data_IF_937419683576
#
_entry.id   IF_937419683576
#
_cell.length_a   1.000
_cell.length_b   1.000
_cell.length_c   1.000
_cell.angle_alpha   90.00
_cell.angle_beta   90.00
_cell.angle_gamma   90.00
#
_symmetry.space_group_name_H-M   'P 1'
#
loop_
_entity.id
_entity.type
_entity.pdbx_description
1 polymer ?
#
# COMPACT_ATOMS: atom_id res chain seq x y z
N UNK A 1 24.69 -4.98 21.10
CA UNK A 1 24.18 -5.66 20.11
C UNK A 1 22.49 -5.82 20.66
N UNK A 2 22.22 -6.06 22.29
CA UNK A 2 21.22 -6.48 22.60
C UNK A 2 19.97 -5.33 22.50
N UNK A 3 20.07 -4.00 22.87
CA UNK A 3 19.29 -3.25 22.23
C UNK A 3 19.27 -2.63 20.65
N UNK A 4 19.98 -3.00 19.52
CA UNK A 4 19.81 -2.77 18.63
C UNK A 4 18.75 -3.93 18.59
N UNK A 5 19.06 -5.29 18.29
CA UNK A 5 18.47 -6.19 18.02
C UNK A 5 16.87 -5.87 18.96
N UNK A 6 16.53 -5.69 19.44
CA UNK A 6 15.17 -5.42 20.62
C UNK A 6 14.44 -4.06 20.00
N UNK A 7 15.18 -3.42 19.57
CA UNK A 7 14.77 -2.00 18.56
C UNK A 7 14.19 -2.57 17.05
N UNK A 8 15.12 -3.65 16.53
CA UNK A 8 14.63 -4.15 15.13
C UNK A 8 13.26 -4.73 15.15
N UNK A 9 13.47 -5.66 16.88
CA UNK A 9 12.11 -7.08 16.93
C UNK A 9 11.35 -5.49 16.85
N UNK A 10 11.17 -4.79 17.52
CA UNK A 10 10.12 -3.71 17.66
C UNK A 10 9.60 -3.06 16.60
N UNK A 11 10.27 -2.68 15.76
CA UNK A 11 10.31 -1.54 14.36
C UNK A 11 9.31 -3.03 13.72
N UNK A 12 9.88 -4.46 13.35
CA UNK A 12 8.86 -5.39 12.70
C UNK A 12 7.13 -5.49 13.11
N UNK A 13 7.38 -5.26 14.55
CA UNK A 13 5.92 -5.09 15.19
C UNK A 13 5.08 -4.51 14.76
N UNK A 14 5.79 -3.02 14.44
CA UNK A 14 4.77 -1.44 14.20
C UNK A 14 4.85 -1.90 12.79
N UNK A 15 5.60 -2.89 11.59
CA UNK A 15 5.37 -2.38 10.27
C UNK A 15 4.40 -3.54 10.30
N UNK A 16 3.88 -4.78 11.22
CA UNK A 16 3.31 -5.70 10.82
C UNK A 16 1.69 -4.88 11.24
N UNK A 17 1.74 -4.70 12.36
CA UNK A 17 0.73 -3.82 12.72
C UNK A 17 0.40 -2.75 11.54
N UNK A 18 1.03 -1.95 11.62
CA UNK A 18 1.01 -0.96 9.75
C UNK A 18 0.18 -1.79 9.38
N UNK A 19 0.51 -3.15 8.36
CA UNK A 19 0.37 -3.64 7.16
C UNK A 19 -1.08 -4.35 7.84
N UNK A 20 -1.32 -4.91 8.70
CA UNK A 20 -2.79 -5.28 9.08
C UNK A 20 -3.75 -4.47 9.17
N UNK A 21 -3.71 -3.29 9.80
CA UNK A 21 -4.40 -2.02 9.58
C UNK A 21 -4.95 -1.73 8.53
N UNK A 22 -3.89 -1.43 7.30
CA UNK A 22 -4.08 -1.09 5.91
C UNK A 22 -4.94 -2.39 5.29
N UNK A 23 -4.81 -3.87 5.95
CA UNK A 23 -5.89 -4.98 5.05
C UNK A 23 -6.98 -4.85 5.71
N UNK A 24 -6.95 -4.65 6.95
CA UNK A 24 -8.66 -4.83 7.44
C UNK A 24 -9.46 -3.43 7.86
N UNK A 25 -8.86 -1.85 7.45
CA UNK A 25 -9.34 -0.83 7.36
C UNK A 25 -9.69 -0.52 6.07
N UNK A 26 -9.11 -0.43 5.13
CA UNK A 26 -8.89 0.47 3.85
C UNK A 26 -9.65 -0.52 2.66
N UNK A 27 -10.82 0.06 2.35
CA UNK A 27 -11.31 -0.62 1.04
C UNK A 27 -10.31 -0.47 -0.13
N UNK A 28 -9.78 0.33 -0.33
CA UNK A 28 -9.03 0.16 -1.85
C UNK A 28 -7.67 -0.52 -1.48
N UNK A 29 -6.88 -0.96 -0.63
CA UNK A 29 -6.13 -2.10 -0.02
C UNK A 29 -6.91 -3.11 -0.32
N UNK A 30 -8.00 -3.54 0.19
CA UNK A 30 -8.31 -4.94 0.19
C UNK A 30 -8.83 -5.04 -1.54
N UNK A 31 -9.70 -4.17 -1.94
CA UNK A 31 -9.75 -4.25 -3.80
C UNK A 31 -8.50 -4.55 -4.29
N UNK A 32 -7.51 -4.02 -3.88
CA UNK A 32 -5.89 -4.69 -4.33
C UNK A 32 -5.30 -5.45 -4.46
N UNK A 33 -5.72 -6.44 -2.86
CA UNK A 33 -5.03 -7.67 -2.73
C UNK A 33 -6.18 -8.98 -3.43
N UNK A 34 -7.43 -8.42 -3.68
CA UNK A 34 -7.93 -9.07 -4.31
C UNK A 34 -7.61 -9.58 -5.76
N UNK A 35 -7.04 -8.04 -6.63
CA UNK A 35 -6.63 -8.48 -7.93
C UNK A 35 -5.04 -9.00 -8.09
N UNK A 36 -4.52 -8.45 -7.01
CA UNK A 36 -3.21 -9.09 -6.90
C UNK A 36 -3.44 -10.49 -6.71
N UNK A 37 -4.49 -11.63 -5.60
CA UNK A 37 -4.87 -12.35 -5.73
C UNK A 37 -5.22 -13.24 -6.97
N UNK A 38 -6.03 -12.71 -7.65
CA UNK A 38 -6.32 -12.82 -9.11
C UNK A 38 -5.41 -13.25 -10.00
N UNK A 39 -4.50 -12.09 -10.08
CA UNK A 39 -3.25 -12.44 -10.84
C UNK A 39 -1.91 -13.54 -10.14
N UNK A 40 -1.99 -13.45 -9.42
CA UNK A 40 -1.30 -14.68 -8.73
C UNK A 40 -1.74 -16.34 -9.18
N UNK A 41 -3.31 -16.45 -9.18
CA UNK A 41 -3.95 -17.56 -9.67
C UNK A 41 -3.41 -17.69 -11.15
N UNK A 42 -3.77 -16.81 -12.16
CA UNK A 42 -3.36 -16.36 -13.09
C UNK A 42 -1.94 -16.55 -13.66
N UNK A 43 -1.11 -16.37 -13.13
CA UNK A 43 0.61 -16.69 -13.17
C UNK A 43 0.49 -18.29 -13.00
N UNK A 44 -0.01 -18.69 -12.11
CA UNK A 44 0.09 -20.13 -12.32
C UNK A 44 -0.90 -20.70 -12.97
N UNK A 45 -1.86 -20.29 -13.62
CA UNK A 45 -2.85 -21.14 -15.04
C UNK A 45 -2.04 -20.67 -15.91
N UNK A 46 -1.53 -19.89 -16.37
CA UNK A 46 -0.15 -18.99 -17.68
C UNK A 46 0.98 -19.58 -17.87
N UNK A 47 1.07 -20.44 -16.59
CA UNK A 47 2.84 -21.03 -16.20
C UNK A 47 3.81 -19.68 -16.65
N UNK A 48 3.70 -18.57 -16.11
CA UNK A 48 4.55 -17.78 -16.39
C UNK A 48 5.96 -17.57 -15.92
N UNK A 49 7.04 -17.17 -16.96
CA UNK A 49 7.88 -17.35 -16.80
C UNK A 49 8.39 -16.63 -15.06
N UNK A 50 9.75 -17.10 -14.65
CA UNK A 50 10.79 -16.72 -13.56
C UNK A 50 10.91 -15.45 -13.48
N UNK A 51 11.05 -14.43 -15.03
CA UNK A 51 11.28 -13.18 -14.71
C UNK A 51 9.98 -12.45 -14.78
N UNK A 52 8.98 -13.11 -15.13
CA UNK A 52 7.44 -12.39 -15.54
C UNK A 52 6.65 -12.68 -14.04
N UNK A 53 7.32 -13.51 -12.94
CA UNK A 53 7.06 -13.58 -11.46
C UNK A 53 7.37 -12.35 -10.85
N UNK A 54 8.84 -11.82 -11.10
CA UNK A 54 9.74 -11.30 -10.64
C UNK A 54 8.88 -9.97 -11.00
N UNK A 55 8.87 -9.56 -12.12
CA UNK A 55 8.47 -8.29 -12.87
C UNK A 55 6.61 -8.01 -12.28
N UNK A 56 6.01 -8.86 -12.25
CA UNK A 56 4.10 -9.28 -11.43
C UNK A 56 4.58 -8.63 -10.12
N UNK A 57 5.61 -9.59 -9.33
CA UNK A 57 5.37 -9.04 -7.88
C UNK A 57 6.00 -7.79 -7.65
N UNK A 58 7.19 -7.05 -8.37
CA UNK A 58 7.27 -5.70 -8.04
C UNK A 58 6.46 -4.89 -8.74
N UNK A 59 5.81 -5.31 -9.39
CA UNK A 59 4.82 -4.13 -9.99
C UNK A 59 3.19 -4.10 -8.41
N UNK A 60 3.19 -5.57 -8.10
CA UNK A 60 2.24 -5.35 -6.80
C UNK A 60 2.35 -4.67 -5.80
N UNK A 61 3.57 -4.66 -5.36
CA UNK A 61 4.31 -4.28 -4.21
C UNK A 61 4.44 -2.87 -4.42
N UNK A 62 4.44 -2.43 -5.58
CA UNK A 62 4.53 -0.57 -6.07
C UNK A 62 3.25 -0.25 -5.75
N UNK A 63 2.44 -1.10 -6.33
CA UNK A 63 1.02 -0.50 -6.29
C UNK A 63 0.03 -0.60 -5.02
N UNK A 64 0.33 -1.74 -4.16
CA UNK A 64 -0.15 -1.40 -2.92
C UNK A 64 0.57 -0.52 -2.06
N UNK A 65 2.19 -0.50 -1.99
CA UNK A 65 3.14 0.81 -1.66
C UNK A 65 2.59 2.41 -1.96
N UNK A 66 2.46 2.14 -2.97
CA UNK A 66 1.84 3.48 -3.11
C UNK A 66 -0.08 3.75 -2.55
N UNK A 67 -0.63 2.81 -3.13
CA UNK A 67 -2.21 2.83 -2.22
C UNK A 67 -2.14 3.01 -0.64
N UNK A 68 -0.75 2.24 0.03
CA UNK A 68 -0.69 2.72 1.41
C UNK A 68 -0.26 4.25 2.00
N UNK A 69 0.88 4.84 1.20
CA UNK A 69 0.90 6.19 0.95
C UNK A 69 -0.15 7.19 0.90
N UNK A 70 -1.06 6.84 0.07
CA UNK A 70 -2.11 7.50 -0.47
C UNK A 70 -2.84 7.86 0.66
N UNK A 71 -3.04 6.62 1.65
CA UNK A 71 -3.70 6.40 2.49
C UNK A 71 -3.51 6.94 3.83
N UNK A 72 -2.47 7.06 3.91
CA UNK A 72 -1.65 7.87 4.85
C UNK A 72 -1.64 9.16 4.79
N UNK A 73 -1.69 9.79 3.60
CA UNK A 73 -1.62 11.49 2.96
C UNK A 73 -3.06 11.25 3.34
N UNK A 74 -3.93 11.00 2.88
CA UNK A 74 -5.70 11.02 3.38
C UNK A 74 -6.10 11.42 5.03
N UNK A 75 -5.58 10.25 5.41
CA UNK A 75 -5.61 10.13 7.03
C UNK A 75 -4.94 11.55 7.99
N UNK A 76 -3.72 11.98 7.51
CA UNK A 76 -3.07 13.02 7.65
C UNK A 76 -3.44 14.54 7.69
N UNK A 77 -4.38 14.22 6.69
CA UNK A 77 -5.33 15.40 6.09
C UNK A 77 -6.59 15.66 6.73
N UNK A 78 -6.90 14.71 6.86
CA UNK A 78 -8.53 14.45 7.70
C UNK A 78 -8.30 15.05 9.40
N UNK A 79 -6.88 14.45 9.67
CA UNK A 79 -6.38 14.94 10.78
C UNK A 79 -6.21 16.35 11.15
N UNK A 80 -5.74 16.73 9.92
CA UNK A 80 -4.81 18.31 10.54
C UNK A 80 -6.25 19.37 10.25
N UNK A 81 -7.61 19.20 9.18
CA UNK A 81 -8.32 19.94 8.72
C UNK A 81 -9.34 19.17 8.58
N UNK A 82 -10.72 18.72 9.30
CA UNK A 82 -11.55 18.12 9.59
C UNK A 82 -12.77 18.90 8.61
N UNK A 83 -12.85 19.89 8.01
CA UNK A 83 -13.43 20.77 7.20
C UNK A 83 -12.97 20.37 6.04
N UNK A 84 -14.04 21.24 4.84
CA UNK A 84 -13.44 21.08 3.55
C UNK A 84 -12.56 21.95 3.54
N UNK A 85 -11.49 21.98 3.00
CA UNK A 85 -10.43 23.38 2.47
C UNK A 85 -10.20 22.65 1.11
N UNK A 86 -9.73 24.04 0.05
CA UNK A 86 -9.45 23.53 -1.69
C UNK A 86 -7.72 23.19 -1.39
N UNK A 87 -7.28 23.60 -0.41
CA UNK A 87 -5.48 23.28 -0.56
C UNK A 87 -5.56 21.83 -0.30
N UNK A 88 -6.52 21.08 0.94
CA UNK A 88 -6.23 19.63 1.07
C UNK A 88 -7.18 18.96 0.18
N UNK A 89 -8.29 19.29 -0.67
CA UNK A 89 -8.64 18.38 -1.53
C UNK A 89 -7.37 18.49 -2.55
N UNK A 90 -6.78 19.48 -3.09
CA UNK A 90 -5.46 19.69 -4.21
C UNK A 90 -4.71 18.96 -3.40
N UNK A 91 -4.14 18.41 -2.33
CA UNK A 91 -3.05 17.45 -1.81
C UNK A 91 -3.69 15.91 -2.34
N UNK A 92 -4.53 15.94 -1.52
CA UNK A 92 -5.50 14.22 -1.65
C UNK A 92 -5.36 14.06 -3.10
N UNK A 93 -5.87 15.15 -4.06
CA UNK A 93 -5.90 14.54 -5.45
C UNK A 93 -4.50 14.60 -6.29
N UNK A 94 -3.70 14.88 -5.89
CA UNK A 94 -2.38 14.86 -6.30
C UNK A 94 -1.91 13.51 -6.18
N UNK A 95 -2.19 12.89 -4.86
CA UNK A 95 -1.54 11.37 -3.64
C UNK A 95 -2.92 10.78 -4.66
N UNK A 96 -3.83 10.75 -5.03
CA UNK A 96 -4.81 9.84 -5.78
C UNK A 96 -3.97 9.34 -7.05
N UNK A 97 -3.77 11.27 -7.64
CA UNK A 97 -2.69 10.87 -8.95
C UNK A 97 -1.48 10.13 -9.13
N UNK A 98 -0.91 10.50 -7.97
CA UNK A 98 0.25 9.33 -7.79
C UNK A 98 -0.06 8.24 -8.00
N UNK A 99 -1.21 7.72 -7.36
CA UNK A 99 -1.44 6.08 -7.54
C UNK A 99 -1.75 5.67 -8.50
N UNK A 100 -2.95 6.42 -9.50
CA UNK A 100 -3.28 6.46 -10.75
C UNK A 100 -1.78 6.45 -11.83
N UNK A 101 -0.32 6.25 -11.76
CA UNK A 101 0.75 6.55 -12.63
C UNK A 101 1.12 5.09 -11.81
N UNK A 102 1.16 4.59 -10.92
CA UNK A 102 1.83 3.15 -10.94
C UNK A 102 0.78 1.74 -11.33
N UNK A 103 -0.56 2.27 -10.99
CA UNK A 103 -1.45 1.24 -11.34
C UNK A 103 -1.62 1.12 -12.92
#
# INVERSE_FOLDING_TARGET
MQRFLSGRIRSIGFALKGAWLLVTTEHAIMAQLVLCSLFVVLGFRLDISAQDWINQTLVMALVLGMESLNTAIEKLADFVHEDHHEKIGFIKDVAAGAVTFAV
#
